data_IF_874347969197
#
_entry.id   IF_874347969197
#
_cell.length_a   1.000
_cell.length_b   1.000
_cell.length_c   1.000
_cell.angle_alpha   90.00
_cell.angle_beta   90.00
_cell.angle_gamma   90.00
#
_symmetry.space_group_name_H-M   'P 1'
#
loop_
_entity.id
_entity.type
_entity.pdbx_description
1 polymer ?
#
# COMPACT_ATOMS: atom_id res chain seq x y z
N UNK A 1 1.53 -42.99 20.66
CA UNK A 1 2.43 -43.00 20.81
C UNK A 1 3.48 -41.72 20.61
N UNK A 2 4.00 -40.78 21.59
CA UNK A 2 4.45 -41.38 23.21
C UNK A 2 5.15 -40.00 23.67
N UNK A 3 4.23 -39.24 24.60
CA UNK A 3 4.82 -38.20 25.01
C UNK A 3 5.35 -38.44 26.35
N UNK A 4 6.17 -39.39 26.60
CA UNK A 4 6.86 -39.95 27.84
C UNK A 4 8.20 -39.00 28.43
N UNK A 5 7.85 -39.09 29.65
CA UNK A 5 9.08 -38.39 30.69
C UNK A 5 9.90 -36.91 30.30
N UNK A 6 9.63 -35.32 30.76
CA UNK A 6 10.01 -34.66 31.63
C UNK A 6 9.38 -35.40 33.05
N UNK A 7 9.99 -36.43 33.27
CA UNK A 7 9.90 -36.93 34.68
C UNK A 7 10.92 -36.35 35.60
N UNK A 8 10.80 -35.27 36.48
CA UNK A 8 11.56 -35.55 38.07
C UNK A 8 11.40 -36.27 38.59
N UNK A 9 12.91 -37.16 39.03
CA UNK A 9 13.18 -38.12 39.89
C UNK A 9 13.62 -37.30 40.99
N UNK A 10 12.78 -36.99 42.15
CA UNK A 10 13.30 -36.55 43.53
C UNK A 10 13.81 -37.46 44.03
N UNK A 11 15.04 -37.66 44.35
CA UNK A 11 15.93 -38.89 44.87
C UNK A 11 16.54 -38.00 46.25
N UNK A 12 16.39 -38.38 47.67
CA UNK A 12 17.51 -37.71 48.79
C UNK A 12 18.90 -37.63 48.14
N UNK A 13 18.86 -36.00 49.16
CA UNK A 13 20.52 -35.97 50.16
C UNK A 13 21.32 -36.18 49.95
N UNK A 14 22.03 -35.19 49.85
CA UNK A 14 23.76 -35.01 49.83
C UNK A 14 24.41 -34.71 49.01
N UNK A 15 24.33 -33.60 48.06
CA UNK A 15 25.21 -33.31 47.00
C UNK A 15 24.77 -31.63 47.17
N UNK A 16 25.67 -30.88 47.14
CA UNK A 16 25.76 -29.59 46.79
C UNK A 16 24.70 -28.63 45.92
N UNK A 17 23.84 -28.19 46.08
CA UNK A 17 22.59 -27.48 45.41
C UNK A 17 23.28 -26.41 44.97
N UNK A 18 24.15 -26.29 43.82
CA UNK A 18 24.26 -25.41 42.91
C UNK A 18 22.74 -25.35 42.85
N UNK A 19 22.30 -24.51 43.18
CA UNK A 19 20.12 -23.91 42.65
C UNK A 19 21.45 -22.72 41.58
N UNK A 20 21.60 -24.13 40.55
CA UNK A 20 21.61 -23.69 39.08
C UNK A 20 20.82 -22.09 38.49
N UNK A 21 21.33 -20.80 39.27
CA UNK A 21 20.19 -20.33 39.49
C UNK A 21 19.22 -19.92 38.16
N UNK A 22 18.24 -20.35 38.33
CA UNK A 22 17.19 -21.28 37.27
C UNK A 22 17.53 -19.84 36.16
N UNK A 23 17.38 -20.29 34.94
CA UNK A 23 17.03 -19.37 34.20
C UNK A 23 16.13 -19.11 34.03
N UNK A 24 15.00 -18.28 35.29
CA UNK A 24 13.31 -18.06 35.82
C UNK A 24 13.54 -16.97 34.38
N UNK A 25 14.20 -16.12 33.85
CA UNK A 25 13.61 -15.36 33.31
C UNK A 25 14.86 -15.23 31.73
N UNK A 26 14.23 -15.57 30.68
CA UNK A 26 14.70 -15.71 28.99
C UNK A 26 14.90 -14.13 28.83
N UNK A 27 16.20 -13.97 28.11
CA UNK A 27 16.38 -12.49 28.05
C UNK A 27 15.46 -12.14 26.99
N UNK A 28 14.70 -11.12 27.90
CA UNK A 28 13.61 -9.75 26.86
C UNK A 28 14.01 -9.52 25.80
N UNK A 29 14.68 -10.21 24.64
CA UNK A 29 15.27 -9.43 23.51
C UNK A 29 14.18 -8.95 22.49
N UNK A 30 13.62 -7.38 22.71
CA UNK A 30 12.37 -6.92 21.62
C UNK A 30 12.24 -7.70 20.50
N UNK A 31 11.24 -7.32 19.69
CA UNK A 31 11.16 -7.99 18.69
C UNK A 31 12.07 -9.73 18.19
N UNK A 32 11.87 -10.65 19.15
CA UNK A 32 12.38 -11.83 19.01
C UNK A 32 11.12 -12.92 19.30
N UNK A 33 11.19 -14.08 18.87
CA UNK A 33 10.56 -15.01 18.99
C UNK A 33 11.86 -16.19 20.14
N UNK A 34 11.04 -16.57 21.72
CA UNK A 34 11.63 -17.57 22.27
C UNK A 34 11.16 -19.09 21.68
N UNK A 35 11.43 -20.07 21.73
CA UNK A 35 11.62 -21.24 21.48
C UNK A 35 12.38 -22.12 22.85
N UNK A 36 11.57 -22.81 23.32
CA UNK A 36 12.82 -23.64 24.34
C UNK A 36 12.49 -25.13 24.43
N UNK A 37 13.65 -25.51 23.89
CA UNK A 37 13.60 -27.41 23.92
C UNK A 37 14.11 -27.85 24.94
N UNK A 38 13.97 -27.93 26.23
CA UNK A 38 14.36 -28.94 27.00
C UNK A 38 15.54 -28.28 27.65
N UNK A 39 15.81 -27.27 27.93
CA UNK A 39 16.73 -26.28 28.55
C UNK A 39 17.80 -25.77 27.02
N UNK A 40 17.52 -26.00 26.43
CA UNK A 40 17.83 -24.83 25.28
C UNK A 40 16.86 -23.77 25.07
N UNK A 41 17.13 -22.88 24.77
CA UNK A 41 16.90 -21.48 24.78
C UNK A 41 16.98 -21.05 23.01
N UNK A 42 16.16 -20.97 22.43
CA UNK A 42 16.40 -20.54 20.79
C UNK A 42 15.96 -18.96 20.53
N UNK A 43 16.79 -18.27 20.54
CA UNK A 43 16.26 -16.44 20.06
C UNK A 43 16.21 -16.52 18.24
N UNK A 44 15.05 -16.33 18.13
CA UNK A 44 14.83 -16.31 16.70
C UNK A 44 14.50 -14.76 16.52
N UNK A 45 14.82 -13.69 15.84
CA UNK A 45 14.12 -12.69 15.68
C UNK A 45 12.52 -12.51 14.49
N UNK A 46 11.59 -11.77 14.89
CA UNK A 46 10.95 -11.37 14.57
C UNK A 46 10.88 -11.19 12.75
N UNK A 47 9.28 -11.83 12.24
CA UNK A 47 9.50 -11.51 10.79
C UNK A 47 10.36 -9.78 10.41
N UNK A 48 10.55 -9.38 9.41
CA UNK A 48 11.15 -8.40 9.11
C UNK A 48 12.31 -8.07 9.98
N UNK A 49 12.89 -8.74 11.11
CA UNK A 49 13.96 -8.01 11.99
C UNK A 49 15.04 -9.21 11.73
N UNK A 50 16.52 -8.40 11.89
CA UNK A 50 17.61 -9.28 12.11
C UNK A 50 17.90 -8.67 13.10
N UNK A 51 19.22 -10.09 14.03
CA UNK A 51 19.79 -10.57 15.05
C UNK A 51 20.99 -9.69 14.94
N UNK A 52 20.95 -8.69 15.63
CA UNK A 52 22.42 -7.83 15.72
C UNK A 52 23.29 -8.59 16.95
N UNK A 53 24.62 -8.95 17.05
CA UNK A 53 25.38 -9.34 18.04
C UNK A 53 26.29 -8.16 18.38
N UNK A 54 25.85 -7.71 19.44
CA UNK A 54 26.86 -6.50 20.03
C UNK A 54 28.32 -6.97 20.75
N UNK A 55 29.32 -6.37 20.81
CA UNK A 55 30.77 -7.08 21.70
C UNK A 55 31.09 -5.57 22.68
N UNK A 56 31.66 -5.78 23.49
CA UNK A 56 32.47 -4.70 24.09
C UNK A 56 33.32 -5.37 25.22
N UNK A 57 34.36 -4.23 24.86
CA UNK A 57 35.68 -4.69 25.51
C UNK A 57 35.56 -4.38 27.18
N UNK A 58 36.29 -4.94 28.14
CA UNK A 58 35.95 -4.55 29.04
C UNK A 58 36.97 -5.63 30.17
N UNK A 59 38.14 -4.50 30.70
CA UNK A 59 38.97 -5.48 31.22
C UNK A 59 40.70 -5.60 30.26
N UNK A 60 40.50 -5.48 29.06
CA UNK A 60 41.27 -6.10 27.99
C UNK A 60 40.37 -7.70 27.25
N UNK A 61 39.50 -7.56 28.14
CA UNK A 61 38.36 -9.09 27.37
C UNK A 61 37.30 -8.75 26.38
N UNK A 62 36.69 -9.44 25.49
CA UNK A 62 35.49 -9.03 24.89
C UNK A 62 34.29 -9.63 25.42
N UNK A 63 33.79 -8.92 25.64
CA UNK A 63 32.46 -10.04 26.24
C UNK A 63 31.05 -9.80 25.60
N UNK A 64 30.58 -10.41 25.15
CA UNK A 64 29.34 -10.53 24.52
C UNK A 64 27.94 -9.61 24.89
N UNK A 65 27.58 -8.33 24.59
CA UNK A 65 26.52 -7.43 24.57
C UNK A 65 24.96 -8.57 24.50
N UNK A 66 24.12 -7.97 25.20
CA UNK A 66 22.76 -8.44 24.68
C UNK A 66 22.22 -8.44 23.32
N UNK A 67 21.99 -9.57 22.65
CA UNK A 67 21.72 -9.59 20.95
C UNK A 67 20.38 -8.72 21.02
N UNK A 68 20.13 -7.85 19.85
CA UNK A 68 19.24 -7.24 19.66
C UNK A 68 18.84 -7.33 18.11
N UNK A 69 17.42 -7.41 18.38
CA UNK A 69 16.24 -7.68 16.48
C UNK A 69 16.79 -6.09 16.16
N UNK A 70 17.23 -5.57 15.04
CA UNK A 70 17.35 -4.61 14.51
C UNK A 70 15.98 -4.71 13.25
N UNK A 71 15.03 -3.47 12.83
CA UNK A 71 14.20 -3.82 11.76
C UNK A 71 15.18 -3.71 10.10
N UNK A 72 14.73 -4.87 9.22
CA UNK A 72 15.43 -4.85 8.33
C UNK A 72 15.49 -3.78 7.77
N UNK A 73 16.32 -3.22 6.88
CA UNK A 73 16.32 -1.74 5.98
C UNK A 73 16.33 -2.10 4.65
N UNK A 74 16.05 -1.23 3.51
CA UNK A 74 16.21 -1.07 2.27
C UNK A 74 17.09 -0.17 1.80
N UNK A 75 18.08 -0.69 0.63
CA UNK A 75 18.80 0.21 -0.08
C UNK A 75 18.22 1.50 -0.38
N UNK A 76 19.25 2.54 0.15
CA UNK A 76 18.80 4.08 -0.51
C UNK A 76 19.06 4.10 -1.23
N UNK A 77 19.49 5.27 -2.50
CA UNK A 77 19.81 5.33 -3.79
C UNK A 77 19.63 4.60 -4.73
N UNK A 78 18.65 3.80 -5.00
CA UNK A 78 18.11 3.03 -6.14
C UNK A 78 17.55 3.66 -6.95
N UNK A 79 17.47 3.45 -8.24
CA UNK A 79 16.99 4.29 -9.35
C UNK A 79 15.39 3.44 -9.23
N UNK A 80 14.20 4.55 -9.22
CA UNK A 80 12.75 4.20 -9.18
C UNK A 80 12.23 4.49 -10.27
N UNK A 81 11.90 3.09 -11.15
CA UNK A 81 11.33 2.87 -12.62
C UNK A 81 10.13 4.26 -12.63
N UNK A 82 10.02 5.18 -13.78
CA UNK A 82 9.19 5.87 -14.25
C UNK A 82 9.18 7.31 -12.93
N UNK A 83 10.49 7.63 -12.43
CA UNK A 83 10.11 8.40 -11.16
C UNK A 83 11.74 9.12 -11.88
N UNK A 84 12.08 10.50 -11.42
CA UNK A 84 13.30 11.07 -11.44
C UNK A 84 13.88 11.02 -9.73
N UNK A 85 13.38 10.38 -8.80
CA UNK A 85 13.67 10.09 -7.58
C UNK A 85 14.68 8.74 -7.17
N UNK A 86 14.95 8.97 -6.55
CA UNK A 86 15.72 7.74 -5.70
C UNK A 86 15.16 6.85 -4.18
N UNK A 87 15.72 6.17 -3.93
CA UNK A 87 14.79 5.33 -2.41
C UNK A 87 15.88 5.85 -1.59
N UNK A 88 15.19 6.41 -0.77
CA UNK A 88 15.09 6.60 0.67
C UNK A 88 15.29 5.93 1.78
N UNK A 89 16.21 5.64 2.62
CA UNK A 89 16.04 4.90 3.84
C UNK A 89 15.17 4.53 4.27
N UNK A 90 14.26 3.18 4.49
CA UNK A 90 12.94 2.71 4.98
C UNK A 90 13.94 1.41 5.80
N UNK A 91 12.77 1.16 6.68
CA UNK A 91 12.67 0.07 7.54
C UNK A 91 11.39 -0.78 7.20
N UNK A 92 11.51 -2.43 7.65
CA UNK A 92 10.84 -3.28 7.30
C UNK A 92 9.10 -2.22 7.84
N UNK A 93 7.87 -2.73 6.44
CA UNK A 93 7.09 -2.39 6.23
C UNK A 93 6.92 -0.72 6.25
N UNK A 94 7.96 -0.16 5.96
CA UNK A 94 7.56 1.45 5.79
C UNK A 94 7.56 1.24 4.08
N UNK A 95 6.56 2.54 4.04
CA UNK A 95 6.10 3.19 2.36
C UNK A 95 7.14 4.34 2.38
N UNK A 96 7.28 4.01 1.27
CA UNK A 96 8.35 5.43 0.16
C UNK A 96 7.52 5.86 -0.63
N UNK A 97 6.93 7.28 -0.55
CA UNK A 97 5.72 7.36 -1.74
C UNK A 97 6.95 8.44 -2.27
N UNK A 98 6.55 8.28 -3.83
CA UNK A 98 7.92 9.43 -4.95
C UNK A 98 6.90 9.78 -5.71
N UNK A 99 7.41 11.36 -6.52
CA UNK A 99 6.52 11.49 -7.39
C UNK A 99 7.23 10.73 -8.68
N UNK A 100 5.76 10.71 -9.46
CA UNK A 100 5.85 10.34 -11.01
C UNK A 100 6.24 11.13 -12.27
N UNK A 101 7.81 10.24 -13.21
CA UNK A 101 8.04 11.53 -14.30
C UNK A 101 7.14 11.63 -15.32
N UNK A 102 6.28 11.56 -15.41
CA UNK A 102 5.20 11.64 -16.44
C UNK A 102 4.81 12.64 -17.05
N UNK A 103 5.26 13.98 -16.55
CA UNK A 103 5.51 15.03 -16.82
C UNK A 103 3.50 16.14 -16.46
N UNK A 104 3.00 15.06 -15.12
CA UNK A 104 1.77 15.42 -14.72
C UNK A 104 2.08 15.73 -13.34
N UNK A 105 1.87 17.14 -12.92
CA UNK A 105 2.33 16.76 -11.33
C UNK A 105 1.13 16.30 -10.49
N UNK A 106 1.49 15.74 -9.06
CA UNK A 106 0.69 14.99 -8.58
C UNK A 106 0.32 13.75 -8.72
N UNK A 107 0.57 13.14 -9.89
CA UNK A 107 0.98 11.38 -9.99
C UNK A 107 2.35 10.95 -9.18
N UNK A 108 1.56 9.76 -7.95
CA UNK A 108 2.63 9.30 -7.17
C UNK A 108 2.71 7.88 -7.56
N UNK A 109 3.86 7.34 -7.06
CA UNK A 109 3.97 5.99 -6.91
C UNK A 109 4.45 5.63 -5.51
N UNK A 110 4.33 4.49 -4.78
CA UNK A 110 4.58 3.62 -3.90
C UNK A 110 5.55 2.12 -3.93
N UNK A 111 6.19 2.67 -2.92
CA UNK A 111 7.35 1.09 -2.79
C UNK A 111 7.02 0.69 -1.16
N UNK A 112 7.13 -0.59 -0.45
CA UNK A 112 7.38 -0.84 1.18
C UNK A 112 8.71 -1.67 1.14
N UNK A 113 9.49 -1.24 1.81
CA UNK A 113 10.47 -2.07 2.87
C UNK A 113 10.04 -3.55 2.56
N UNK A 114 10.54 -4.73 2.22
CA UNK A 114 9.93 -6.03 2.35
C UNK A 114 10.85 -6.89 3.19
N UNK A 115 10.48 -7.68 3.66
CA UNK A 115 11.15 -8.44 5.28
C UNK A 115 12.46 -8.98 4.60
N UNK A 116 13.10 -9.07 3.19
CA UNK A 116 14.18 -9.64 2.82
C UNK A 116 15.20 -8.44 2.49
N UNK A 117 14.82 -6.77 2.85
CA UNK A 117 15.23 -5.71 2.26
C UNK A 117 14.99 -5.34 1.20
N UNK A 118 14.44 -6.08 0.28
CA UNK A 118 13.99 -5.96 -1.35
C UNK A 118 12.80 -4.88 -1.06
N UNK A 119 12.92 -3.84 -2.33
CA UNK A 119 11.91 -3.02 -2.47
C UNK A 119 10.54 -3.97 -3.14
N UNK A 120 9.59 -3.48 -1.97
CA UNK A 120 8.34 -4.16 -3.35
C UNK A 120 7.16 -3.17 -3.69
N UNK A 121 7.11 -3.00 -4.78
CA UNK A 121 6.27 -2.02 -5.62
C UNK A 121 5.09 -1.91 -5.10
N UNK A 122 4.63 -1.34 -4.11
CA UNK A 122 3.12 -0.97 -3.49
C UNK A 122 2.17 -0.31 -4.15
N UNK A 123 2.43 0.66 -5.50
CA UNK A 123 1.41 1.54 -6.29
C UNK A 123 2.86 1.84 -7.27
N UNK A 124 2.66 1.31 -8.68
CA UNK A 124 3.11 1.70 -9.86
C UNK A 124 2.71 3.24 -10.09
N UNK A 125 3.59 4.10 -10.72
CA UNK A 125 2.76 5.00 -11.44
C UNK A 125 1.95 4.79 -12.42
N UNK A 126 1.08 5.78 -12.02
CA UNK A 126 0.04 5.83 -13.30
C UNK A 126 0.35 5.87 -14.69
N UNK A 127 -0.35 4.95 -15.73
CA UNK A 127 0.04 5.13 -16.93
C UNK A 127 -0.61 6.66 -17.52
N UNK A 128 -0.18 7.20 -18.52
CA UNK A 128 -0.62 8.62 -18.97
C UNK A 128 -0.95 8.30 -20.68
N UNK A 129 -2.20 8.20 -21.18
CA UNK A 129 -2.65 8.41 -22.22
C UNK A 129 -2.84 10.42 -22.66
N UNK A 130 -1.95 10.80 -23.33
CA UNK A 130 -1.78 12.06 -23.95
C UNK A 130 -2.96 12.43 -25.51
N UNK A 131 -3.29 13.15 -25.58
CA UNK A 131 -4.01 13.55 -26.56
C UNK A 131 -5.79 12.70 -26.93
N UNK A 132 -6.08 12.26 -25.74
CA UNK A 132 -7.08 11.13 -25.89
C UNK A 132 -7.77 11.38 -24.49
N UNK A 133 -9.25 11.19 -25.09
CA UNK A 133 -10.42 11.20 -23.70
C UNK A 133 -11.31 10.21 -24.25
N UNK A 134 -12.13 9.59 -22.95
CA UNK A 134 -13.34 8.78 -23.21
C UNK A 134 -14.22 9.70 -23.80
N UNK A 135 -15.12 9.08 -24.54
CA UNK A 135 -16.46 9.75 -25.02
C UNK A 135 -17.34 8.82 -24.74
N UNK A 136 -18.22 9.83 -23.33
CA UNK A 136 -19.32 9.37 -23.12
C UNK A 136 -20.49 9.42 -23.89
N UNK A 137 -21.11 8.02 -24.41
CA UNK A 137 -22.12 8.48 -25.26
C UNK A 137 -23.61 7.65 -24.94
N UNK A 138 -23.77 6.88 -23.73
CA UNK A 138 -24.83 5.96 -22.94
C UNK A 138 -24.79 6.89 -21.44
N UNK A 139 -26.56 7.57 -21.18
CA UNK A 139 -26.92 8.26 -20.61
C UNK A 139 -28.63 7.97 -20.28
N UNK A 140 -29.32 8.12 -19.42
CA UNK A 140 -30.38 7.72 -18.99
C UNK A 140 -30.58 9.53 -18.70
N UNK A 141 -31.69 10.16 -19.11
CA UNK A 141 -31.93 11.29 -18.32
C UNK A 141 -33.51 11.29 -18.26
N UNK A 142 -33.28 12.25 -16.93
CA UNK A 142 -35.05 12.06 -16.09
C UNK A 142 -35.30 13.21 -15.83
N UNK A 143 -36.51 13.88 -15.28
CA UNK A 143 -36.85 15.25 -15.09
C UNK A 143 -36.58 15.31 -13.91
N UNK A 144 -35.35 15.96 -12.81
CA UNK A 144 -35.40 16.06 -11.58
C UNK A 144 -34.73 17.17 -12.18
N UNK A 145 -34.76 18.24 -10.76
CA UNK A 145 -33.97 19.21 -10.06
C UNK A 145 -33.05 18.18 -9.01
N UNK A 146 -33.06 17.79 -8.29
CA UNK A 146 -32.15 16.68 -7.73
C UNK A 146 -31.76 15.59 -8.30
N UNK A 147 -30.36 15.72 -8.77
CA UNK A 147 -29.68 14.74 -9.32
C UNK A 147 -29.45 13.42 -8.45
N UNK A 148 -28.76 13.62 -7.81
CA UNK A 148 -28.32 12.81 -6.69
C UNK A 148 -29.47 12.08 -6.11
N UNK A 149 -30.70 12.30 -5.58
CA UNK A 149 -31.52 11.59 -5.22
C UNK A 149 -32.62 11.31 -6.42
N UNK A 150 -32.69 11.45 -7.42
CA UNK A 150 -33.15 10.79 -8.80
C UNK A 150 -32.26 9.14 -9.11
N UNK A 151 -30.90 9.96 -9.18
CA UNK A 151 -30.03 8.34 -9.18
C UNK A 151 -30.04 7.56 -7.94
N UNK A 152 -30.03 7.88 -6.73
CA UNK A 152 -30.67 7.13 -5.63
C UNK A 152 -31.84 5.71 -6.04
N UNK A 153 -32.97 6.78 -6.94
CA UNK A 153 -34.03 5.64 -7.07
C UNK A 153 -33.80 4.57 -8.58
N UNK A 154 -33.03 4.96 -9.45
CA UNK A 154 -32.70 3.82 -10.33
C UNK A 154 -31.77 2.57 -10.18
N UNK A 155 -31.93 1.70 -10.15
CA UNK A 155 -31.04 0.58 -9.22
C UNK A 155 -29.32 0.80 -10.28
N UNK A 156 -29.51 0.96 -11.30
CA UNK A 156 -28.38 1.16 -12.09
C UNK A 156 -27.59 2.32 -12.22
N UNK A 157 -28.25 3.13 -11.55
CA UNK A 157 -27.41 4.50 -11.43
C UNK A 157 -25.95 4.74 -10.52
N UNK A 158 -24.64 5.14 -10.78
CA UNK A 158 -23.20 4.97 -10.36
C UNK A 158 -22.95 6.96 -9.96
N UNK A 159 -23.45 7.60 -11.10
CA UNK A 159 -23.03 8.99 -10.69
C UNK A 159 -24.33 9.85 -11.27
N UNK A 160 -24.27 10.68 -11.05
CA UNK A 160 -25.52 11.62 -12.00
C UNK A 160 -24.94 13.10 -11.87
N UNK A 161 -25.38 14.09 -13.26
CA UNK A 161 -25.24 14.71 -13.88
C UNK A 161 -25.80 15.94 -13.92
N UNK A 162 -26.16 17.26 -13.71
CA UNK A 162 -27.12 18.16 -13.86
C UNK A 162 -27.29 18.67 -15.85
N UNK A 163 -27.99 18.18 -16.93
CA UNK A 163 -28.61 18.77 -17.82
C UNK A 163 -28.77 20.31 -18.25
N UNK A 164 -29.05 20.86 -16.96
CA UNK A 164 -29.72 22.19 -16.60
C UNK A 164 -31.23 22.05 -17.09
N UNK A 165 -31.93 23.08 -16.79
CA UNK A 165 -33.60 22.91 -17.10
C UNK A 165 -34.17 21.95 -16.40
N UNK A 166 -33.83 21.65 -15.10
CA UNK A 166 -34.61 20.37 -14.26
C UNK A 166 -34.26 18.89 -14.29
N UNK A 167 -33.09 18.93 -15.50
CA UNK A 167 -33.02 17.53 -16.03
C UNK A 167 -31.75 17.10 -15.72
N UNK A 168 -32.09 15.70 -15.20
CA UNK A 168 -30.81 15.00 -14.73
C UNK A 168 -30.04 13.98 -15.64
N UNK A 169 -28.55 14.01 -15.65
CA UNK A 169 -27.95 12.85 -16.56
C UNK A 169 -27.90 11.65 -15.89
N UNK A 170 -28.08 10.26 -15.85
CA UNK A 170 -27.80 9.65 -15.18
C UNK A 170 -26.92 8.07 -15.95
N UNK A 171 -26.10 8.14 -14.84
CA UNK A 171 -24.75 7.69 -15.90
C UNK A 171 -24.98 5.93 -14.69
N UNK A 172 -24.15 5.07 -15.41
CA UNK A 172 -24.21 3.33 -14.80
C UNK A 172 -22.70 3.46 -14.48
N UNK A 173 -22.77 2.47 -13.94
CA UNK A 173 -21.34 1.77 -13.94
C UNK A 173 -20.11 1.34 -15.19
N UNK A 174 -19.12 1.74 -15.39
CA UNK A 174 -17.99 2.38 -14.57
C UNK A 174 -18.06 3.35 -14.17
N UNK A 175 -18.74 4.51 -14.82
CA UNK A 175 -18.58 5.93 -14.07
C UNK A 175 -19.09 6.38 -12.76
N UNK A 176 -17.95 6.70 -11.90
CA UNK A 176 -18.43 6.70 -10.63
C UNK A 176 -18.42 8.16 -10.43
N UNK A 177 -18.02 9.50 -11.24
CA UNK A 177 -17.91 10.44 -10.67
C UNK A 177 -17.60 11.23 -12.35
N UNK A 178 -18.99 12.06 -12.56
CA UNK A 178 -19.42 13.34 -13.60
C UNK A 178 -19.26 14.62 -13.19
N UNK A 179 -18.52 15.71 -13.63
CA UNK A 179 -18.74 17.09 -12.77
C UNK A 179 -18.29 17.76 -14.28
N UNK A 180 -19.09 19.72 -14.22
CA UNK A 180 -18.49 20.66 -14.77
C UNK A 180 -16.92 21.19 -14.54
N UNK A 181 -16.57 22.13 -15.14
CA UNK A 181 -15.24 22.23 -15.85
C UNK A 181 -14.19 22.11 -13.86
N UNK A 182 -13.48 21.05 -14.17
CA UNK A 182 -12.23 20.71 -13.34
C UNK A 182 -10.93 20.91 -14.07
N UNK A 183 -9.64 21.87 -13.61
CA UNK A 183 -8.18 21.42 -14.14
C UNK A 183 -8.01 19.97 -13.94
N UNK A 184 -6.76 19.73 -14.96
CA UNK A 184 -6.42 18.13 -14.72
C UNK A 184 -5.81 17.94 -13.17
N UNK A 185 -5.01 18.58 -12.44
CA UNK A 185 -4.49 18.36 -11.20
C UNK A 185 -5.93 18.57 -10.04
N UNK A 186 -6.94 18.98 -10.28
CA UNK A 186 -8.13 18.73 -9.72
C UNK A 186 -8.80 17.67 -9.32
N UNK A 187 -9.03 17.66 -11.04
CA UNK A 187 -9.63 15.91 -11.23
C UNK A 187 -8.54 14.61 -10.81
N UNK A 188 -7.73 14.83 -10.57
CA UNK A 188 -6.37 13.57 -10.36
C UNK A 188 -6.17 13.62 -8.96
N UNK A 189 -6.32 14.91 -8.06
CA UNK A 189 -6.71 14.80 -6.55
C UNK A 189 -8.14 14.26 -6.07
N UNK A 190 -9.61 14.29 -6.77
CA UNK A 190 -10.43 14.08 -6.78
C UNK A 190 -10.54 11.78 -6.91
N UNK A 191 -9.60 11.80 -8.12
CA UNK A 191 -9.47 10.06 -8.28
C UNK A 191 -8.66 9.66 -6.96
N UNK A 192 -7.77 10.49 -6.57
CA UNK A 192 -6.55 9.84 -5.53
C UNK A 192 -7.51 9.98 -3.83
N UNK A 193 -8.57 10.66 -4.12
CA UNK A 193 -9.28 10.69 -2.77
C UNK A 193 -10.49 9.96 -2.98
N UNK A 194 -10.33 8.88 -3.57
CA UNK A 194 -11.38 7.97 -4.36
C UNK A 194 -11.08 6.54 -4.33
N UNK A 195 -11.04 6.15 -3.04
CA UNK A 195 -10.52 4.46 -3.12
C UNK A 195 -10.90 4.12 -4.34
N UNK A 196 -12.28 4.04 -4.95
CA UNK A 196 -12.98 3.17 -6.10
C UNK A 196 -12.11 3.91 -7.77
N UNK A 197 -11.34 5.14 -7.34
CA UNK A 197 -11.09 5.62 -9.06
C UNK A 197 -10.28 4.20 -9.39
N UNK A 198 -9.92 4.15 -10.32
CA UNK A 198 -8.80 3.03 -10.80
C UNK A 198 -8.14 4.36 -12.28
N UNK A 199 -9.26 4.46 -12.89
CA UNK A 199 -9.04 5.52 -14.08
C UNK A 199 -9.31 6.66 -14.47
N UNK A 200 -9.06 7.83 -14.45
CA UNK A 200 -9.64 9.01 -14.85
C UNK A 200 -9.34 9.60 -16.60
N UNK A 201 -10.50 10.53 -16.90
CA UNK A 201 -10.72 11.08 -18.17
C UNK A 201 -11.04 12.39 -18.19
N UNK A 202 -9.80 13.27 -18.63
CA UNK A 202 -10.07 14.41 -18.66
C UNK A 202 -9.68 15.19 -19.82
N UNK A 203 -10.38 16.17 -19.93
CA UNK A 203 -10.25 17.32 -21.42
C UNK A 203 -11.00 18.72 -20.72
N UNK A 204 -10.88 19.36 -21.40
CA UNK A 204 -11.26 20.97 -21.16
C UNK A 204 -12.63 21.17 -21.22
N UNK A 205 -13.13 21.18 -20.11
CA UNK A 205 -14.10 21.40 -19.21
C UNK A 205 -15.20 20.18 -18.58
N UNK A 206 -14.74 19.07 -18.96
CA UNK A 206 -15.03 17.22 -18.43
C UNK A 206 -14.26 16.73 -17.60
N UNK A 207 -14.79 16.37 -16.25
CA UNK A 207 -13.50 15.04 -15.67
C UNK A 207 -14.26 14.37 -15.38
N UNK A 208 -13.94 12.83 -15.68
CA UNK A 208 -14.99 11.58 -15.81
C UNK A 208 -13.86 10.64 -14.26
N UNK A 209 -14.40 9.94 -13.77
CA UNK A 209 -13.61 9.00 -12.83
C UNK A 209 -14.41 7.86 -12.92
N UNK A 210 -13.76 6.61 -13.26
CA UNK A 210 -14.03 5.43 -13.32
C UNK A 210 -13.61 4.11 -12.43
N UNK A 211 -14.35 3.47 -11.98
CA UNK A 211 -14.00 1.93 -11.01
C UNK A 211 -13.27 1.00 -11.80
N UNK A 212 -13.11 1.61 -12.90
CA UNK A 212 -12.48 0.53 -13.97
C UNK A 212 -10.71 0.82 -14.60
N UNK A 213 -10.44 0.23 -14.54
CA UNK A 213 -8.98 0.20 -15.53
C UNK A 213 -8.76 0.58 -16.89
N UNK A 214 -8.18 1.04 -17.22
CA UNK A 214 -7.90 1.62 -19.14
C UNK A 214 -8.29 0.19 -20.14
N UNK A 215 -7.62 -0.82 -19.36
CA UNK A 215 -8.17 -1.88 -20.49
C UNK A 215 -9.55 -2.24 -20.26
N UNK A 216 -10.53 -2.05 -19.43
CA UNK A 216 -11.91 -1.75 -19.39
C UNK A 216 -12.69 -0.96 -20.19
N UNK A 217 -11.58 0.17 -19.94
CA UNK A 217 -12.66 1.57 -20.70
C UNK A 217 -12.25 1.10 -22.26
N UNK A 218 -11.29 1.40 -22.84
CA UNK A 218 -10.92 1.00 -24.26
C UNK A 218 -12.06 0.08 -24.70
N UNK A 219 -12.66 -1.19 -23.99
CA UNK A 219 -13.22 -2.07 -24.83
C UNK A 219 -14.85 -1.98 -24.42
N UNK A 220 -15.41 -0.89 -23.49
CA UNK A 220 -16.64 -0.02 -23.35
C UNK A 220 -17.08 1.45 -23.81
N UNK A 221 -16.00 1.58 -24.03
CA UNK A 221 -16.13 3.74 -24.50
C UNK A 221 -15.20 3.16 -26.04
N UNK A 222 -15.72 4.54 -26.26
CA UNK A 222 -15.11 5.04 -27.46
C UNK A 222 -14.23 5.73 -27.00
N UNK A 223 -12.97 5.56 -27.20
CA UNK A 223 -11.63 6.59 -26.66
C UNK A 223 -11.09 7.73 -28.31
N UNK A 224 -11.36 8.46 -27.95
CA UNK A 224 -11.01 10.17 -29.18
C UNK A 224 -10.26 10.92 -28.64
N UNK A 225 -9.28 11.45 -29.41
CA UNK A 225 -9.02 12.07 -30.00
C UNK A 225 -8.80 13.62 -29.98
N UNK A 226 -8.08 14.38 -28.97
CA UNK A 226 -8.06 15.60 -28.36
C UNK A 226 -7.07 16.07 -27.87
N UNK A 227 -6.38 17.66 -28.64
CA UNK A 227 -5.06 17.86 -27.67
C UNK A 227 -4.98 18.05 -26.58
N UNK A 228 -6.47 18.54 -25.84
CA UNK A 228 -5.81 18.93 -24.27
C UNK A 228 -7.14 17.61 -24.04
N UNK A 229 -6.93 16.31 -23.99
CA UNK A 229 -7.34 15.44 -23.89
C UNK A 229 -6.29 14.57 -23.10
N UNK A 230 -6.49 14.09 -22.03
CA UNK A 230 -6.05 13.28 -21.30
C UNK A 230 -6.21 12.13 -20.47
N UNK A 231 -6.14 10.57 -20.94
CA UNK A 231 -6.62 9.77 -19.73
C UNK A 231 -5.42 9.07 -19.02
N UNK A 232 -5.58 8.91 -17.23
CA UNK A 232 -4.50 8.43 -16.51
C UNK A 232 -5.34 7.26 -16.08
N UNK A 233 -4.76 5.96 -15.98
CA UNK A 233 -4.67 4.82 -15.07
C UNK A 233 -3.75 4.59 -14.53
N UNK A 234 -4.17 3.56 -13.81
CA UNK A 234 -3.38 2.96 -12.56
C UNK A 234 -3.24 3.71 -11.32
N UNK A 235 -4.71 4.65 -10.64
CA UNK A 235 -4.71 4.86 -9.02
C UNK A 235 -4.58 4.16 -7.94
#
# INVERSE_FOLDING_TARGET
>A
MNNLLCSVLLVSVTILILIDADCLNYPNVTNANVDNDCGNVVITCSTGFKMVQGLECIDEEWRYQKPVCKPTECPQGVNITNSDAVTESRIFDQVLTFNCSNGINGLTGAQRCGEDGKWIEEQACPVVYRGKYVGITTFTTVPSTNCTEACLKVTQCSSSSSAGSGRCILFEEPIIYTNRPKTLSECIQLCKNDTKCLTLSHTVGSCYLFSVDYTTIETKFVIRDSSNGVIVSGF
#
